data_IF_675422018672
#
_entry.id   IF_675422018672
#
_cell.length_a   1.000
_cell.length_b   1.000
_cell.length_c   1.000
_cell.angle_alpha   90.00
_cell.angle_beta   90.00
_cell.angle_gamma   90.00
#
_symmetry.space_group_name_H-M   'P 1'
#
loop_
_entity.id
_entity.type
_entity.pdbx_description
1 polymer ?
#
# COMPACT_ATOMS: atom_id res chain seq x y z
N UNK A 1 19.59 -4.41 -5.92
CA UNK A 1 18.40 -4.10 -6.09
C UNK A 1 18.42 -3.48 -7.49
N UNK A 2 18.07 -4.17 -8.63
CA UNK A 2 17.67 -3.29 -9.84
C UNK A 2 17.16 -1.82 -9.72
N UNK A 3 17.59 -0.56 -9.78
CA UNK A 3 17.05 1.02 -9.99
C UNK A 3 15.82 0.88 -11.12
N UNK A 4 15.29 1.33 -10.55
CA UNK A 4 13.98 1.71 -11.42
C UNK A 4 14.40 1.96 -12.99
N UNK A 5 15.19 3.28 -12.98
CA UNK A 5 15.99 3.70 -13.91
C UNK A 5 16.52 2.26 -15.05
N UNK A 6 16.39 1.26 -14.69
CA UNK A 6 16.98 0.02 -15.96
C UNK A 6 15.84 -0.29 -16.32
N UNK A 7 14.36 -0.19 -15.83
CA UNK A 7 13.34 -1.51 -16.22
C UNK A 7 12.44 -0.42 -17.40
N UNK A 8 11.85 -1.40 -18.37
CA UNK A 8 11.16 -0.96 -19.60
C UNK A 8 9.85 0.21 -18.87
N UNK A 9 9.26 0.89 -19.79
CA UNK A 9 8.50 1.53 -19.34
C UNK A 9 6.82 1.00 -19.01
N UNK A 10 6.58 -0.16 -19.89
CA UNK A 10 5.46 -0.95 -20.06
C UNK A 10 5.44 -1.99 -18.44
N UNK A 11 6.68 -2.26 -18.27
CA UNK A 11 6.89 -2.96 -17.08
C UNK A 11 6.84 -2.44 -15.93
N UNK A 12 7.42 -1.03 -15.83
CA UNK A 12 7.00 0.10 -14.54
C UNK A 12 5.77 0.38 -14.38
N UNK A 13 4.81 0.47 -15.97
CA UNK A 13 3.41 0.85 -15.61
C UNK A 13 2.80 -0.48 -15.12
N UNK A 14 3.02 -1.52 -15.39
CA UNK A 14 2.31 -2.65 -15.32
C UNK A 14 2.41 -3.01 -13.62
N UNK A 15 3.86 -3.04 -12.80
CA UNK A 15 4.03 -2.71 -11.70
C UNK A 15 3.54 -2.10 -10.76
N UNK A 16 3.12 -1.01 -11.32
CA UNK A 16 2.43 0.74 -10.48
C UNK A 16 0.87 -0.18 -10.64
N UNK A 17 0.10 -0.68 -11.45
CA UNK A 17 -1.21 -0.92 -11.69
C UNK A 17 -1.78 -2.16 -10.23
N UNK A 18 -0.28 -2.93 -10.38
CA UNK A 18 -0.35 -4.35 -9.28
C UNK A 18 -0.40 -3.39 -8.21
N UNK A 19 0.80 -2.52 -7.62
CA UNK A 19 0.83 -2.25 -6.37
C UNK A 19 -0.94 -1.20 -6.27
N UNK A 20 -1.29 -0.49 -7.35
CA UNK A 20 -2.64 0.54 -7.49
C UNK A 20 -3.71 -0.72 -6.73
N UNK A 21 -3.57 -2.00 -7.39
CA UNK A 21 -4.80 -3.27 -7.25
C UNK A 21 -4.29 -3.60 -5.56
N UNK A 22 -3.36 -4.09 -5.34
CA UNK A 22 -2.94 -4.64 -3.96
C UNK A 22 -3.08 -3.48 -2.94
N UNK A 23 -2.84 -2.13 -3.17
CA UNK A 23 -2.94 -1.06 -2.13
C UNK A 23 -4.07 -1.17 -2.01
N UNK A 24 -4.91 -0.90 -2.92
CA UNK A 24 -6.68 -0.88 -2.72
C UNK A 24 -7.32 -1.61 -2.08
N UNK A 25 -6.96 -3.23 -2.38
CA UNK A 25 -7.72 -4.20 -2.01
C UNK A 25 -7.40 -4.39 -0.75
N UNK A 26 -5.52 -4.42 0.05
CA UNK A 26 -5.16 -4.37 1.43
C UNK A 26 -6.06 -3.10 2.48
N UNK A 27 -5.95 -2.23 1.84
CA UNK A 27 -7.00 -0.79 2.68
C UNK A 27 -8.62 -1.06 2.82
N UNK A 28 -8.89 -1.94 1.67
CA UNK A 28 -10.87 -2.24 1.59
C UNK A 28 -10.71 -3.46 3.20
N UNK A 29 -9.64 -4.48 3.08
CA UNK A 29 -9.67 -5.07 4.35
C UNK A 29 -8.91 -4.69 5.69
N UNK A 30 -8.14 -3.49 5.25
CA UNK A 30 -7.77 -2.55 6.55
C UNK A 30 -9.55 -2.08 7.49
N UNK A 31 -9.66 -1.66 6.61
CA UNK A 31 -10.89 -0.79 7.09
C UNK A 31 -11.94 -1.87 7.54
N UNK A 32 -12.38 -2.54 6.94
CA UNK A 32 -13.34 -3.90 7.70
C UNK A 32 -12.52 -4.32 9.11
N UNK A 33 -11.33 -4.64 9.09
CA UNK A 33 -10.24 -5.17 10.33
C UNK A 33 -10.74 -4.38 11.70
N UNK A 34 -10.46 -2.93 11.56
CA UNK A 34 -10.13 -1.70 12.22
C UNK A 34 -12.05 -1.75 12.52
N UNK A 35 -13.08 -1.58 12.20
CA UNK A 35 -14.20 -1.72 12.15
C UNK A 35 -14.35 -2.82 13.34
N UNK A 36 -14.12 -3.92 12.61
CA UNK A 36 -14.74 -5.30 13.60
C UNK A 36 -13.75 -5.45 14.80
N UNK A 37 -12.78 -5.06 14.40
CA UNK A 37 -11.47 -4.63 15.86
C UNK A 37 -12.13 -3.82 17.16
N UNK A 38 -12.13 -2.53 16.60
CA UNK A 38 -12.92 -1.95 16.99
C UNK A 38 -14.38 -2.40 18.06
N UNK A 39 -15.36 -2.78 17.15
CA UNK A 39 -16.33 -3.42 17.76
C UNK A 39 -16.19 -4.78 18.31
N UNK A 40 -15.79 -5.53 18.25
CA UNK A 40 -15.27 -6.49 19.29
C UNK A 40 -14.56 -5.78 20.49
N UNK A 41 -13.44 -4.58 20.61
CA UNK A 41 -13.07 -4.53 21.72
C UNK A 41 -13.83 -3.72 23.01
N UNK A 42 -15.09 -3.70 22.51
CA UNK A 42 -16.32 -2.76 22.89
C UNK A 42 -17.03 -3.49 23.13
N UNK A 43 -17.46 -4.77 22.53
CA UNK A 43 -18.03 -5.56 22.98
C UNK A 43 -18.23 -6.72 23.99
N UNK A 44 -17.02 -7.12 23.78
CA UNK A 44 -16.08 -8.57 24.40
C UNK A 44 -14.99 -7.67 26.13
N UNK A 45 -15.12 -8.40 26.62
CA UNK A 45 -14.34 -8.30 28.45
C UNK A 45 -12.95 -8.56 27.86
N UNK A 46 -13.00 -10.08 26.90
CA UNK A 46 -11.55 -10.18 26.51
C UNK A 46 -11.16 -9.47 25.16
N UNK A 47 -10.33 -8.13 25.83
CA UNK A 47 -9.59 -7.33 24.87
C UNK A 47 -8.60 -7.54 24.47
N UNK A 48 -7.69 -8.83 25.23
CA UNK A 48 -6.32 -9.03 24.37
C UNK A 48 -5.99 -9.59 22.63
N UNK A 49 -7.34 -10.33 22.68
CA UNK A 49 -7.19 -10.39 20.64
C UNK A 49 -7.48 -9.18 20.18
N UNK A 50 -8.24 -8.60 20.39
CA UNK A 50 -9.02 -7.27 19.45
C UNK A 50 -7.76 -6.38 19.65
N UNK A 51 -7.17 -6.11 20.39
CA UNK A 51 -5.78 -5.34 20.83
C UNK A 51 -4.80 -5.59 19.70
N UNK A 52 -4.34 -7.56 19.72
CA UNK A 52 -3.40 -8.17 18.90
C UNK A 52 -3.58 -7.63 17.67
N UNK A 53 -5.12 -7.64 17.33
CA UNK A 53 -5.46 -7.75 15.94
C UNK A 53 -5.34 -6.07 15.16
N UNK A 54 -5.88 -5.00 16.16
CA UNK A 54 -5.55 -3.59 15.79
C UNK A 54 -3.61 -3.01 15.30
N UNK A 55 -3.15 -4.52 16.71
CA UNK A 55 -1.63 -4.12 16.58
C UNK A 55 -1.21 -4.30 14.81
N UNK A 56 -1.74 -5.66 14.44
CA UNK A 56 -1.75 -6.18 13.01
C UNK A 56 -1.86 -5.00 11.82
N UNK A 57 -2.88 -4.62 12.75
CA UNK A 57 -3.68 -3.74 11.67
C UNK A 57 -2.62 -2.63 11.26
N UNK A 58 -2.34 -1.66 12.29
CA UNK A 58 -0.89 -0.60 12.63
C UNK A 58 0.23 -1.35 11.38
N UNK A 59 0.69 -2.74 11.85
CA UNK A 59 1.83 -2.82 11.50
C UNK A 59 1.29 -2.75 9.41
N UNK A 60 0.45 -3.08 9.19
CA UNK A 60 -0.29 -3.21 7.79
C UNK A 60 -0.04 -1.89 7.13
N UNK A 61 -0.46 -0.97 8.33
CA UNK A 61 -0.54 0.50 7.96
C UNK A 61 0.66 1.60 7.31
N UNK A 62 2.04 0.96 7.75
CA UNK A 62 3.16 1.17 7.72
C UNK A 62 3.63 0.60 6.32
N UNK A 63 3.36 -1.03 6.01
CA UNK A 63 3.19 -1.59 4.77
C UNK A 63 2.64 -0.44 3.66
N UNK A 64 1.20 -0.45 3.49
CA UNK A 64 1.13 0.27 3.45
C UNK A 64 1.29 1.88 2.56
N UNK A 65 1.77 2.60 3.91
CA UNK A 65 2.30 3.52 3.29
C UNK A 65 3.93 3.75 2.39
N UNK A 66 4.65 2.28 2.96
CA UNK A 66 5.76 2.15 2.08
C UNK A 66 5.18 1.67 0.68
N UNK A 67 4.67 1.33 0.49
CA UNK A 67 3.28 0.72 -1.02
C UNK A 67 3.31 1.80 -1.89
N UNK A 68 2.89 2.84 -1.03
CA UNK A 68 2.68 4.55 -1.56
C UNK A 68 3.69 5.19 -2.05
N UNK A 69 4.64 5.07 -1.20
CA UNK A 69 6.01 6.01 -1.45
C UNK A 69 6.91 5.19 -2.53
N UNK A 70 6.52 3.82 -2.72
CA UNK A 70 7.20 3.45 -3.81
C UNK A 70 6.39 3.81 -5.66
N UNK A 71 4.86 3.66 -5.21
CA UNK A 71 4.11 4.18 -6.27
C UNK A 71 4.59 5.60 -6.97
N UNK A 72 4.98 6.41 -5.93
CA UNK A 72 5.33 7.93 -6.00
C UNK A 72 6.39 8.55 -6.91
N UNK A 73 7.29 7.35 -6.47
CA UNK A 73 8.39 7.33 -6.93
C UNK A 73 8.61 6.25 -8.50
N UNK A 74 7.80 5.42 -8.57
CA UNK A 74 7.93 4.83 -9.69
C UNK A 74 7.07 6.03 -11.09
N UNK A 75 6.12 6.44 -10.46
CA UNK A 75 4.88 7.65 -10.87
C UNK A 75 6.19 9.06 -11.58
N UNK A 76 7.28 9.36 -10.54
CA UNK A 76 8.28 10.67 -11.08
C UNK A 76 8.97 9.98 -12.05
N UNK A 77 9.62 8.73 -12.02
CA UNK A 77 10.51 8.25 -13.13
C UNK A 77 9.76 8.22 -14.70
N UNK A 78 8.53 7.26 -14.08
CA UNK A 78 7.69 7.73 -15.65
C UNK A 78 7.40 8.87 -16.46
N UNK A 79 7.18 9.98 -15.09
CA UNK A 79 7.18 11.58 -15.89
C UNK A 79 7.89 12.29 -16.12
N UNK A 80 9.35 11.93 -15.93
CA UNK A 80 10.85 12.46 -16.15
C UNK A 80 11.06 11.78 -17.32
N UNK A 81 10.89 10.70 -17.67
CA UNK A 81 10.61 10.31 -18.76
C UNK A 81 10.19 10.50 -20.10
N UNK A 82 8.61 10.74 -19.68
CA UNK A 82 8.15 11.15 -20.80
C UNK A 82 8.41 12.86 -21.11
N UNK A 83 8.50 13.60 -20.15
CA UNK A 83 9.31 14.87 -20.19
C UNK A 83 10.88 15.13 -21.42
N UNK A 84 11.37 13.98 -21.09
CA UNK A 84 12.69 13.72 -21.85
C UNK A 84 12.57 13.40 -23.12
N UNK A 85 11.72 12.84 -23.71
CA UNK A 85 11.30 12.38 -24.60
C UNK A 85 10.26 14.11 -25.58
N UNK A 86 9.58 14.47 -24.85
CA UNK A 86 9.23 15.87 -25.75
C UNK A 86 9.80 17.19 -25.48
N UNK A 87 10.95 16.99 -25.74
CA UNK A 87 11.92 17.88 -25.82
C UNK A 87 13.01 17.76 -26.63
#
# INVERSE_FOLDING_TARGET
MKSFDQRDSKALQSELKALESVSGMLSGLLIVLFIFGIYGLIATENKTVFISLLTVGFSCLAILFGLFKKMKNIKAVIRSREKSDAS
#
